data_IF_206856736144
#
_entry.id   IF_206856736144
#
_cell.length_a   1.000
_cell.length_b   1.000
_cell.length_c   1.000
_cell.angle_alpha   90.00
_cell.angle_beta   90.00
_cell.angle_gamma   90.00
#
_symmetry.space_group_name_H-M   'P 1'
#
loop_
_entity.id
_entity.type
_entity.pdbx_description
1 polymer ?
#
# COMPACT_ATOMS: atom_id res chain seq x y z
N UNK A 1 -16.72 9.21 3.36
CA UNK A 1 -15.51 8.44 3.73
C UNK A 1 -15.57 7.15 3.87
N UNK A 2 -14.49 6.07 3.26
CA UNK A 2 -14.34 4.93 3.40
C UNK A 2 -13.08 4.90 4.83
N UNK A 3 -13.79 3.79 5.58
CA UNK A 3 -12.67 3.67 6.70
C UNK A 3 -12.30 2.27 6.50
N UNK A 4 -10.82 2.37 6.54
CA UNK A 4 -9.91 0.95 6.44
C UNK A 4 -9.68 0.58 7.19
N UNK A 5 -9.62 -0.81 8.11
CA UNK A 5 -8.62 -1.30 9.94
C UNK A 5 -7.85 -2.05 9.04
N UNK A 6 -6.66 -1.84 9.39
CA UNK A 6 -5.23 -2.70 9.32
C UNK A 6 -4.79 -2.45 10.27
N UNK A 7 -3.71 -3.41 10.55
CA UNK A 7 -2.66 -3.56 11.64
C UNK A 7 -1.40 -3.61 10.74
N UNK A 8 -0.74 -2.44 11.45
CA UNK A 8 0.45 -1.90 11.07
C UNK A 8 1.30 -3.12 12.25
N UNK A 9 2.71 -2.96 11.64
CA UNK A 9 3.73 -3.04 12.70
C UNK A 9 4.04 -2.36 13.42
N UNK A 10 4.74 -2.82 14.86
CA UNK A 10 4.94 -2.05 15.96
C UNK A 10 5.65 -0.80 15.61
N UNK A 11 6.86 -1.00 15.14
CA UNK A 11 7.77 0.02 14.29
C UNK A 11 7.27 1.28 13.70
N UNK A 12 6.34 0.30 12.84
CA UNK A 12 5.96 2.00 11.77
C UNK A 12 4.76 2.49 12.76
N UNK A 13 4.07 2.09 13.77
CA UNK A 13 2.91 2.88 14.27
C UNK A 13 3.56 3.42 15.08
N UNK A 14 5.00 3.26 15.96
CA UNK A 14 5.68 4.07 16.64
C UNK A 14 6.16 5.28 15.60
N UNK A 15 7.07 5.21 14.23
CA UNK A 15 7.25 6.04 13.15
C UNK A 15 6.39 7.11 13.00
N UNK A 16 4.69 6.62 12.48
CA UNK A 16 3.80 7.40 12.39
C UNK A 16 3.79 8.38 13.49
N UNK A 17 3.62 8.02 14.93
CA UNK A 17 3.56 8.85 16.24
C UNK A 17 4.39 9.94 16.28
N UNK A 18 5.30 9.62 15.78
CA UNK A 18 7.03 10.39 16.25
C UNK A 18 6.60 11.32 14.98
N UNK A 19 6.18 10.95 13.55
CA UNK A 19 5.74 12.35 12.75
C UNK A 19 4.86 13.47 13.27
N UNK A 20 3.69 13.00 14.08
CA UNK A 20 2.15 13.58 14.84
C UNK A 20 3.16 14.83 15.59
N UNK A 21 4.17 13.92 16.45
CA UNK A 21 5.03 14.71 17.96
C UNK A 21 5.61 15.86 17.46
N UNK A 22 6.45 15.52 16.63
CA UNK A 22 6.97 16.08 15.73
C UNK A 22 6.76 17.20 14.85
N UNK A 23 5.41 17.47 14.88
CA UNK A 23 4.48 18.79 14.17
C UNK A 23 4.90 18.51 12.49
N UNK A 24 5.30 17.55 11.86
CA UNK A 24 4.81 17.40 10.72
C UNK A 24 3.60 16.95 9.91
N UNK A 25 2.71 16.55 10.89
CA UNK A 25 1.60 15.97 10.61
C UNK A 25 0.88 16.48 11.46
N UNK A 26 -0.36 17.43 11.42
CA UNK A 26 -1.36 17.67 12.66
C UNK A 26 -2.24 15.82 13.12
N UNK A 27 -2.06 14.92 12.31
CA UNK A 27 -2.59 14.08 12.92
C UNK A 27 -2.33 12.37 12.21
N UNK A 28 -2.76 11.15 12.48
CA UNK A 28 -2.00 9.71 12.23
C UNK A 28 -3.07 9.72 11.11
N UNK A 29 -4.02 10.14 10.45
CA UNK A 29 -4.98 10.24 9.45
C UNK A 29 -4.61 10.94 8.45
N UNK A 30 -4.23 12.18 8.64
CA UNK A 30 -3.65 12.98 7.42
C UNK A 30 -2.08 12.24 6.88
N UNK A 31 -1.29 12.09 7.83
CA UNK A 31 -0.14 11.49 7.45
C UNK A 31 -0.19 9.95 6.72
N UNK A 32 -1.38 9.06 7.00
CA UNK A 32 -1.43 8.03 7.10
C UNK A 32 -1.90 8.02 5.02
N UNK A 33 -3.13 8.84 5.18
CA UNK A 33 -3.74 9.33 4.04
C UNK A 33 -2.59 9.97 2.71
N UNK A 34 -2.00 10.59 3.18
CA UNK A 34 -0.59 11.51 2.56
C UNK A 34 0.25 10.28 1.99
N UNK A 35 0.59 9.53 2.63
CA UNK A 35 1.69 8.66 2.56
C UNK A 35 1.04 7.59 1.96
N UNK A 36 0.26 7.35 1.90
CA UNK A 36 -0.73 6.08 0.76
C UNK A 36 -1.04 7.01 -0.65
N UNK A 37 -0.80 7.87 -0.69
CA UNK A 37 -1.09 8.78 -2.11
C UNK A 37 0.19 8.54 -2.25
N UNK A 38 0.77 9.71 -1.74
CA UNK A 38 2.51 9.10 -2.45
C UNK A 38 3.07 7.95 -2.67
N UNK A 39 2.75 6.97 -2.10
CA UNK A 39 3.02 5.82 -2.21
C UNK A 39 2.68 5.06 -3.85
N UNK A 40 1.35 5.38 -3.54
CA UNK A 40 0.81 4.93 -4.78
C UNK A 40 1.06 5.87 -6.26
N UNK A 41 0.93 6.82 -6.42
CA UNK A 41 1.65 7.70 -7.11
C UNK A 41 2.60 7.46 -7.81
N UNK A 42 3.56 7.40 -6.88
CA UNK A 42 4.93 6.71 -7.22
C UNK A 42 5.28 5.78 -7.52
N UNK A 43 4.45 4.73 -7.21
CA UNK A 43 4.88 3.47 -7.65
C UNK A 43 3.64 2.45 -8.83
N UNK A 44 2.77 3.84 -8.93
CA UNK A 44 1.59 3.12 -10.42
C UNK A 44 2.31 2.16 -11.46
N UNK A 45 3.44 3.28 -12.26
CA UNK A 45 4.00 2.38 -13.39
C UNK A 45 4.44 1.06 -13.10
N UNK A 46 5.21 1.12 -11.88
CA UNK A 46 5.37 -0.47 -11.56
C UNK A 46 4.73 -1.82 -10.78
N UNK A 47 3.77 -1.16 -9.93
CA UNK A 47 2.88 -1.75 -9.06
C UNK A 47 1.42 -2.36 -10.57
N UNK A 48 1.38 -1.37 -11.93
CA UNK A 48 0.43 -1.66 -13.16
C UNK A 48 1.30 -2.93 -13.51
N UNK A 49 2.57 -3.08 -13.80
CA UNK A 49 3.40 -4.28 -14.64
C UNK A 49 3.53 -5.33 -13.83
N UNK A 50 3.80 -5.24 -12.45
CA UNK A 50 3.41 -6.53 -11.37
C UNK A 50 2.28 -7.10 -11.42
N UNK A 51 1.54 -6.47 -11.34
CA UNK A 51 0.05 -6.73 -11.35
C UNK A 51 -0.05 -7.60 -12.85
N UNK A 52 0.23 -6.68 -13.96
CA UNK A 52 0.06 -7.26 -15.27
C UNK A 52 0.57 -8.67 -15.56
N UNK A 53 1.96 -8.83 -14.78
CA UNK A 53 2.66 -10.06 -14.73
C UNK A 53 1.96 -10.76 -13.61
N UNK A 54 1.20 -10.79 -12.74
CA UNK A 54 0.74 -11.51 -11.97
C UNK A 54 -0.46 -12.30 -12.81
N UNK A 55 -1.32 -11.51 -13.39
CA UNK A 55 -2.35 -12.01 -13.97
C UNK A 55 -1.98 -12.85 -15.41
N UNK A 56 -1.29 -12.54 -15.47
CA UNK A 56 -0.45 -13.15 -17.26
C UNK A 56 -0.15 -14.90 -16.47
N UNK A 57 0.74 -14.85 -15.30
CA UNK A 57 1.49 -16.01 -14.71
C UNK A 57 0.35 -16.82 -13.99
N UNK A 58 -1.05 -16.08 -13.75
CA UNK A 58 -1.98 -17.04 -13.33
C UNK A 58 -2.89 -17.52 -14.44
N UNK A 59 -2.98 -17.05 -15.34
CA UNK A 59 -3.84 -17.23 -16.85
C UNK A 59 -3.23 -18.30 -17.46
N UNK A 60 -1.71 -18.14 -17.13
CA UNK A 60 -0.74 -19.71 -17.74
C UNK A 60 -1.14 -20.93 -16.90
N UNK A 61 -1.19 -20.56 -15.48
CA UNK A 61 -1.33 -21.73 -14.50
C UNK A 61 -2.61 -22.47 -14.16
N UNK A 62 -3.45 -21.89 -14.62
CA UNK A 62 -5.16 -22.02 -15.22
C UNK A 62 -4.74 -22.74 -16.11
N UNK A 63 -4.34 -22.63 -17.36
CA UNK A 63 -4.10 -23.20 -18.65
C UNK A 63 -3.72 -24.54 -18.61
N UNK A 64 -2.42 -24.54 -17.80
CA UNK A 64 -1.88 -25.77 -17.68
C UNK A 64 -2.49 -27.05 -16.69
N UNK A 65 -2.99 -26.23 -15.51
CA UNK A 65 -3.82 -27.22 -14.77
C UNK A 65 -5.19 -27.80 -15.55
N UNK A 66 -5.53 -27.14 -16.22
CA UNK A 66 -6.63 -27.08 -16.69
C UNK A 66 -6.84 -28.55 -18.11
N UNK A 67 -5.52 -28.61 -18.25
CA UNK A 67 -5.07 -30.07 -19.11
C UNK A 67 -4.82 -31.66 -18.34
#
# INVERSE_FOLDING_TARGET
MKTIKVSLPKKLGMEVENYVKSGWFNDEEELLRTALHEFIRHNRLKLMEQFMKEDIEWALKVKTGAK
#
